data_IF_808389519991
#
_entry.id   IF_808389519991
#
_cell.length_a   1.000
_cell.length_b   1.000
_cell.length_c   1.000
_cell.angle_alpha   90.00
_cell.angle_beta   90.00
_cell.angle_gamma   90.00
#
_symmetry.space_group_name_H-M   'P 1'
#
loop_
_entity.id
_entity.type
_entity.pdbx_description
1 polymer ?
#
# COMPACT_ATOMS: atom_id res chain seq x y z
N UNK A 1 -15.05 -6.87 -5.35
CA UNK A 1 -14.05 -6.11 -4.49
C UNK A 1 -14.25 -5.23 -3.37
N UNK A 2 -13.60 -5.38 -2.06
CA UNK A 2 -13.66 -4.78 -1.14
C UNK A 2 -12.53 -3.62 -0.84
N UNK A 3 -12.98 -2.48 -0.93
CA UNK A 3 -11.39 -1.62 -0.46
C UNK A 3 -12.08 -0.58 0.62
N UNK A 4 -11.03 -0.34 1.89
CA UNK A 4 -11.19 0.08 3.04
C UNK A 4 -10.21 1.28 2.73
N UNK A 5 -10.61 2.36 3.73
CA UNK A 5 -9.44 3.37 3.88
C UNK A 5 -9.67 3.74 5.14
N UNK A 6 -8.26 3.77 5.83
CA UNK A 6 -7.85 4.10 7.29
C UNK A 6 -7.33 5.09 7.10
N UNK A 7 -7.67 5.87 8.04
CA UNK A 7 -6.50 7.23 8.46
C UNK A 7 -7.46 7.80 10.12
N UNK A 8 -6.40 8.03 10.57
CA UNK A 8 -6.66 8.78 12.26
C UNK A 8 -7.35 8.00 13.11
N UNK A 9 -6.52 7.38 13.68
CA UNK A 9 -7.61 6.91 14.98
C UNK A 9 -6.93 5.42 15.76
N UNK A 10 -7.78 5.22 17.17
CA UNK A 10 -6.28 4.02 17.90
C UNK A 10 -6.37 2.35 17.01
N UNK A 11 -5.76 2.55 16.33
CA UNK A 11 -5.65 1.48 15.57
C UNK A 11 -3.95 1.24 15.29
N UNK A 12 -3.88 0.04 14.80
CA UNK A 12 -2.10 -0.62 14.60
C UNK A 12 -1.28 0.15 14.90
N UNK A 13 -1.42 1.59 14.33
CA UNK A 13 -0.31 2.40 13.73
C UNK A 13 -1.23 3.78 13.96
N UNK A 14 -0.47 4.90 14.15
CA UNK A 14 -0.92 6.11 14.34
C UNK A 14 -0.41 6.99 12.83
N UNK A 15 -1.22 7.79 12.27
CA UNK A 15 -1.31 8.71 10.97
C UNK A 15 -0.26 10.00 10.94
N UNK A 16 -0.09 10.18 12.55
CA UNK A 16 0.12 11.40 12.56
C UNK A 16 1.99 11.13 12.61
N UNK A 17 3.07 11.81 13.18
CA UNK A 17 4.13 11.81 13.31
C UNK A 17 4.62 11.30 12.00
N UNK A 18 5.51 9.75 12.03
CA UNK A 18 6.53 9.19 11.35
C UNK A 18 5.13 8.12 10.70
N UNK A 19 5.49 7.47 9.93
CA UNK A 19 4.58 6.58 8.85
C UNK A 19 5.89 4.93 9.23
N UNK A 20 6.89 5.05 10.07
CA UNK A 20 7.46 4.14 10.72
C UNK A 20 6.66 2.81 10.77
N UNK A 21 6.14 3.33 11.36
CA UNK A 21 5.01 2.14 12.49
C UNK A 21 4.56 1.45 11.46
N UNK A 22 3.72 2.05 10.67
CA UNK A 22 2.99 1.49 9.09
C UNK A 22 3.68 0.60 8.70
N UNK A 23 4.96 1.03 7.77
CA UNK A 23 6.27 0.30 7.25
C UNK A 23 6.47 -0.80 7.69
N UNK A 24 7.09 -0.75 9.15
CA UNK A 24 6.90 -2.14 9.78
C UNK A 24 6.36 -2.92 10.24
N UNK A 25 4.87 -2.56 10.62
CA UNK A 25 3.69 -3.67 10.04
C UNK A 25 3.20 -4.17 9.13
N UNK A 26 3.44 -3.23 7.63
CA UNK A 26 3.49 -4.00 6.59
C UNK A 26 4.65 -5.10 6.40
N UNK A 27 5.61 -5.26 6.94
CA UNK A 27 6.96 -6.13 6.59
C UNK A 27 6.96 -7.36 7.16
N UNK A 28 5.91 -7.76 7.96
CA UNK A 28 5.78 -8.82 9.02
C UNK A 28 5.60 -10.23 8.31
N UNK A 29 4.53 -10.38 7.31
CA UNK A 29 4.24 -10.89 5.81
C UNK A 29 5.56 -11.53 5.54
N UNK A 30 6.37 -10.41 4.91
CA UNK A 30 7.52 -10.79 4.64
C UNK A 30 8.70 -11.22 5.31
N UNK A 31 9.00 -11.29 6.35
CA UNK A 31 9.61 -11.92 7.91
C UNK A 31 9.12 -13.33 7.94
N UNK A 32 7.97 -13.40 7.65
CA UNK A 32 7.10 -15.32 7.59
C UNK A 32 7.58 -15.63 6.80
N UNK A 33 7.02 -15.26 5.38
CA UNK A 33 8.20 -15.81 4.00
C UNK A 33 9.78 -16.36 4.30
N UNK A 34 10.40 -15.53 4.93
CA UNK A 34 11.81 -15.21 4.58
C UNK A 34 12.14 -16.75 5.26
N UNK A 35 11.38 -17.00 6.53
CA UNK A 35 11.27 -18.09 7.59
C UNK A 35 11.19 -18.88 6.86
N UNK A 36 10.40 -19.43 5.94
CA UNK A 36 9.58 -20.33 5.35
C UNK A 36 10.14 -20.56 3.98
N UNK A 37 11.07 -19.94 3.72
CA UNK A 37 12.03 -19.82 2.29
C UNK A 37 11.30 -19.54 0.90
N UNK A 38 10.20 -18.53 0.95
CA UNK A 38 9.22 -18.00 0.07
C UNK A 38 9.76 -16.44 -0.35
N UNK A 39 9.48 -15.89 -0.90
CA UNK A 39 9.91 -14.88 -1.82
C UNK A 39 8.93 -13.85 -1.18
N UNK A 40 10.19 -12.90 -1.09
CA UNK A 40 9.53 -11.79 -0.58
C UNK A 40 8.42 -10.41 -1.17
N UNK A 41 7.58 -9.69 -0.92
CA UNK A 41 7.11 -8.62 -1.46
C UNK A 41 7.79 -7.23 -1.23
N UNK A 42 8.33 -7.00 -2.19
CA UNK A 42 9.27 -5.57 -1.80
C UNK A 42 7.69 -4.68 -1.86
N UNK A 43 8.28 -3.47 -1.48
CA UNK A 43 7.44 -2.37 -1.91
C UNK A 43 7.22 -1.58 -3.42
N UNK A 44 6.29 -1.45 -3.54
CA UNK A 44 5.83 -1.36 -5.14
C UNK A 44 5.28 0.42 -5.04
N UNK A 45 5.52 1.11 -6.04
CA UNK A 45 4.45 2.64 -6.74
C UNK A 45 4.09 2.83 -7.58
N UNK A 46 4.17 4.13 -8.57
CA UNK A 46 3.45 3.84 -9.53
C UNK A 46 4.10 3.73 -10.80
N UNK A 47 5.48 3.61 -10.43
CA UNK A 47 6.33 3.24 -11.55
C UNK A 47 7.49 2.31 -11.25
N UNK A 48 7.33 1.90 -10.19
CA UNK A 48 9.32 0.98 -9.52
C UNK A 48 8.12 -0.28 -8.50
N UNK A 49 8.53 -1.35 -9.17
CA UNK A 49 8.63 -3.02 -8.27
C UNK A 49 9.15 -3.38 -7.27
N UNK A 50 10.52 -2.35 -6.94
CA UNK A 50 11.20 -2.43 -5.82
C UNK A 50 11.49 -1.44 -4.98
N UNK A 51 11.15 -1.56 -3.90
CA UNK A 51 11.11 -0.43 -3.07
C UNK A 51 11.52 -0.84 -1.67
N UNK A 52 12.65 -0.14 -1.15
CA UNK A 52 12.96 -0.70 0.88
C UNK A 52 12.02 0.24 1.57
N UNK A 53 11.83 -0.69 2.54
CA UNK A 53 10.81 0.37 3.71
C UNK A 53 11.25 1.44 4.32
N UNK A 54 13.22 1.33 4.20
CA UNK A 54 13.65 2.74 4.96
C UNK A 54 13.09 3.89 3.58
N UNK A 55 13.10 3.31 2.54
CA UNK A 55 13.03 4.68 1.17
C UNK A 55 11.61 5.15 1.48
N UNK A 56 10.72 4.26 1.82
CA UNK A 56 9.03 4.30 1.77
C UNK A 56 9.14 5.43 2.96
N UNK A 57 9.57 4.80 4.39
CA UNK A 57 9.41 5.49 5.23
C UNK A 57 10.75 7.36 5.31
N UNK A 58 11.52 7.22 4.40
CA UNK A 58 11.78 8.20 4.22
C UNK A 58 11.28 9.48 3.29
N UNK A 59 10.84 8.86 2.24
CA UNK A 59 10.15 9.84 1.05
C UNK A 59 8.88 9.81 1.64
N UNK A 60 8.09 9.18 2.36
CA UNK A 60 6.35 9.86 3.16
C UNK A 60 6.87 10.76 4.23
N UNK A 61 7.47 10.54 5.22
CA UNK A 61 8.11 11.33 6.53
C UNK A 61 8.55 13.09 5.72
N UNK A 62 9.12 12.75 4.51
CA UNK A 62 9.40 14.21 4.14
C UNK A 62 8.50 14.56 2.92
N UNK A 63 7.26 13.90 2.73
CA UNK A 63 6.38 14.73 1.93
C UNK A 63 5.75 15.25 2.70
N UNK A 64 6.16 17.08 3.43
CA UNK A 64 5.11 17.22 4.11
C UNK A 64 5.55 18.91 3.92
N UNK A 65 4.66 19.33 2.84
CA UNK A 65 5.13 20.56 2.96
C UNK A 65 4.53 21.68 4.07
N UNK A 66 3.09 21.65 4.29
CA UNK A 66 2.96 22.20 5.72
C UNK A 66 1.97 21.83 6.68
N UNK A 67 2.24 20.26 6.71
CA UNK A 67 1.52 19.43 7.50
C UNK A 67 2.09 19.68 9.06
N UNK A 68 1.60 20.05 10.12
CA UNK A 68 2.27 19.85 11.07
C UNK A 68 2.22 18.62 12.26
N UNK A 69 2.60 18.46 12.98
CA UNK A 69 3.14 17.00 13.54
C UNK A 69 1.28 16.04 14.34
N UNK A 70 0.64 16.87 14.25
CA UNK A 70 -0.56 16.46 14.50
C UNK A 70 -1.52 16.62 13.60
N UNK A 71 -1.06 16.57 12.61
CA UNK A 71 -1.79 16.37 11.07
C UNK A 71 -2.09 14.79 10.71
N UNK A 72 -2.99 14.34 9.89
CA UNK A 72 -2.61 13.17 9.10
C UNK A 72 -1.74 13.43 7.92
N UNK A 73 -0.77 12.60 8.24
CA UNK A 73 0.33 12.69 6.98
C UNK A 73 -0.12 11.82 5.96
N UNK A 74 -0.39 10.27 6.13
CA UNK A 74 -0.52 9.85 5.06
C UNK A 74 -2.09 8.28 5.71
N UNK A 75 -2.24 8.29 4.64
CA UNK A 75 -3.85 7.21 4.47
C UNK A 75 -3.60 5.72 4.35
N UNK A 76 -4.26 4.75 4.40
CA UNK A 76 -4.01 3.55 4.54
C UNK A 76 -4.96 2.92 3.36
N UNK A 77 -4.85 2.46 2.11
CA UNK A 77 -6.08 1.80 1.39
C UNK A 77 -5.95 0.28 1.06
N UNK A 78 -6.58 -0.36 1.74
CA UNK A 78 -6.95 -2.05 1.84
C UNK A 78 -7.20 -2.09 0.65
N UNK A 79 -7.44 -2.73 -0.57
CA UNK A 79 -7.96 -3.53 -1.28
C UNK A 79 -7.41 -5.20 -1.43
N UNK A 80 -8.55 -5.91 -1.15
CA UNK A 80 -9.37 -6.93 -0.76
C UNK A 80 -10.04 -7.59 -1.83
N UNK A 81 -9.42 -8.04 -3.10
CA UNK A 81 -10.34 -8.65 -4.10
C UNK A 81 -11.26 -9.84 -3.61
N UNK A 82 -12.42 -10.16 -3.73
CA UNK A 82 -13.22 -11.72 -3.79
C UNK A 82 -12.07 -13.12 -4.30
N UNK A 83 -11.99 -14.25 -3.96
CA UNK A 83 -11.72 -15.70 -3.75
C UNK A 83 -11.82 -15.75 -5.70
N UNK A 84 -12.86 -15.42 -6.05
CA UNK A 84 -13.33 -15.27 -7.80
C UNK A 84 -12.29 -14.11 -8.33
N UNK A 85 -12.59 -13.10 -7.62
CA UNK A 85 -11.73 -11.96 -8.68
C UNK A 85 -10.40 -12.53 -8.72
N UNK A 86 -9.41 -12.85 -7.61
CA UNK A 86 -8.63 -13.41 -7.39
C UNK A 86 -7.86 -14.11 -8.99
N UNK A 87 -8.86 -15.65 -8.95
CA UNK A 87 -8.97 -16.92 -9.83
C UNK A 87 -9.12 -15.95 -10.89
N UNK A 88 -9.46 -14.82 -11.40
CA UNK A 88 -9.72 -14.25 -12.57
C UNK A 88 -7.75 -13.60 -13.25
N UNK A 89 -7.75 -13.05 -11.78
CA UNK A 89 -6.20 -12.20 -11.79
C UNK A 89 -4.84 -13.18 -12.08
N UNK A 90 -4.96 -14.69 -12.06
CA UNK A 90 -4.01 -15.53 -12.11
C UNK A 90 -4.09 -16.81 -11.26
N UNK A 91 -3.50 -17.98 -12.00
CA UNK A 91 -3.39 -19.11 -11.58
C UNK A 91 -2.19 -19.42 -10.36
N UNK A 92 -1.19 -18.40 -10.51
CA UNK A 92 -0.48 -18.58 -9.40
C UNK A 92 -0.38 -17.29 -8.79
N UNK A 93 0.49 -17.05 -7.37
CA UNK A 93 0.92 -16.23 -6.48
C UNK A 93 1.19 -14.86 -7.22
N UNK A 94 2.19 -15.00 -7.86
CA UNK A 94 2.93 -14.49 -9.22
C UNK A 94 2.32 -13.38 -9.91
N UNK A 95 1.66 -14.22 -10.94
CA UNK A 95 0.44 -13.55 -11.57
C UNK A 95 -0.20 -13.04 -10.87
N UNK A 96 -1.10 -13.06 -10.08
CA UNK A 96 -2.07 -12.65 -9.00
C UNK A 96 -1.02 -11.37 -8.50
N UNK A 97 -0.14 -11.04 -7.68
CA UNK A 97 0.75 -10.12 -7.20
C UNK A 97 0.24 -8.90 -8.53
N UNK A 98 1.25 -9.45 -9.58
CA UNK A 98 1.57 -8.72 -10.72
C UNK A 98 0.18 -8.18 -11.98
N UNK A 99 -1.24 -8.87 -11.73
CA UNK A 99 -2.29 -8.29 -11.73
C UNK A 99 -2.54 -7.06 -10.55
N UNK A 100 -2.43 -7.39 -9.52
CA UNK A 100 -2.79 -6.58 -7.95
C UNK A 100 -1.83 -5.45 -8.28
N UNK A 101 -0.80 -5.52 -8.38
CA UNK A 101 0.02 -4.03 -8.75
C UNK A 101 -0.44 -2.85 -9.72
N UNK A 102 -0.68 -3.74 -10.81
CA UNK A 102 -1.19 -3.20 -12.66
C UNK A 102 -2.83 -2.74 -11.54
N UNK A 103 -3.60 -3.72 -11.59
CA UNK A 103 -4.75 -2.97 -10.89
C UNK A 103 -4.72 -1.72 -9.84
N UNK A 104 -3.65 -1.82 -8.62
CA UNK A 104 -3.63 -0.25 -8.16
C UNK A 104 -3.36 0.41 -8.67
N UNK A 105 -1.74 0.56 -9.40
CA UNK A 105 -1.61 1.49 -10.07
C UNK A 105 -2.53 2.02 -11.13
N UNK A 106 -3.33 1.46 -11.85
CA UNK A 106 -4.10 1.84 -13.43
C UNK A 106 -5.47 2.26 -12.59
N UNK A 107 -5.81 1.51 -11.76
CA UNK A 107 -7.39 1.90 -11.58
C UNK A 107 -7.66 2.26 -10.36
N UNK A 108 -7.13 1.99 -9.32
CA UNK A 108 -7.44 2.01 -7.40
C UNK A 108 -6.73 3.35 -7.26
N UNK A 109 -5.70 3.83 -7.85
CA UNK A 109 -5.06 4.92 -7.70
C UNK A 109 -5.47 6.24 -8.57
N UNK A 110 -6.17 5.93 -10.03
CA UNK A 110 -6.40 6.82 -10.39
C UNK A 110 -7.98 7.67 -10.23
N UNK A 111 -8.42 6.36 -9.79
CA UNK A 111 -9.69 6.87 -9.23
C UNK A 111 -9.95 7.40 -7.74
N UNK A 112 -8.41 7.26 -7.25
CA UNK A 112 -8.30 8.44 -5.50
C UNK A 112 -7.64 9.10 -6.53
N UNK A 113 -7.11 9.51 -7.05
CA UNK A 113 -6.83 10.71 -7.68
C UNK A 113 -7.66 11.99 -7.96
N UNK A 114 -8.43 11.32 -8.91
CA UNK A 114 -9.68 12.17 -9.20
C UNK A 114 -10.91 12.55 -8.36
N UNK A 115 -10.87 11.24 -7.16
CA UNK A 115 -11.59 11.74 -5.78
C UNK A 115 -11.53 12.80 -5.26
N UNK A 116 -9.95 13.56 -5.66
CA UNK A 116 -9.76 15.02 -4.61
C UNK A 116 -10.69 15.94 -6.01
N UNK A 117 -10.90 15.72 -6.59
CA UNK A 117 -12.06 16.97 -7.65
C UNK A 117 -11.27 18.50 -8.34
N UNK A 118 -9.90 17.62 -8.12
CA UNK A 118 -8.65 18.87 -8.57
C UNK A 118 -8.11 18.53 -10.39
N UNK A 119 -8.66 17.94 -10.76
CA UNK A 119 -7.87 16.87 -12.10
C UNK A 119 -6.45 16.91 -11.83
N UNK A 120 -6.50 16.15 -10.45
CA UNK A 120 -5.42 15.15 -10.38
C UNK A 120 -5.30 13.53 -11.10
N UNK A 121 -4.35 13.05 -11.04
CA UNK A 121 -4.19 11.59 -11.84
C UNK A 121 -3.22 10.89 -11.09
N UNK A 122 -3.42 9.50 -11.12
CA UNK A 122 -2.24 8.30 -10.55
C UNK A 122 -0.38 8.77 -10.06
N UNK A 123 0.05 9.79 -11.43
CA UNK A 123 1.48 10.23 -10.80
C UNK A 123 1.42 10.85 -10.53
N UNK A 124 0.16 11.79 -10.02
CA UNK A 124 0.32 13.05 -9.16
C UNK A 124 -0.22 12.80 -7.49
N UNK A 125 0.30 11.15 -7.02
CA UNK A 125 0.27 10.24 -5.69
C UNK A 125 1.24 9.82 -5.52
N UNK A 126 1.75 10.24 -4.11
CA UNK A 126 2.90 9.80 -3.80
C UNK A 126 2.54 8.77 -3.06
N UNK A 127 2.62 7.19 -3.04
CA UNK A 127 2.21 5.95 -2.84
C UNK A 127 3.02 4.94 -2.80
N UNK A 128 2.60 4.08 -1.78
CA UNK A 128 3.70 3.12 -1.82
C UNK A 128 2.77 1.53 -1.34
N UNK A 129 2.74 0.77 -1.75
CA UNK A 129 1.79 -0.62 -2.15
C UNK A 129 2.60 -1.29 -1.83
N UNK A 130 2.26 -2.61 -0.97
CA UNK A 130 2.69 -3.55 -0.66
C UNK A 130 1.65 -4.96 -0.48
N UNK A 131 2.18 -6.01 -1.33
CA UNK A 131 1.28 -6.99 -1.22
C UNK A 131 1.13 -8.13 0.04
N UNK A 132 0.67 -8.70 0.61
CA UNK A 132 -0.19 -9.31 0.88
C UNK A 132 -1.20 -10.47 1.06
N UNK A 133 -0.81 -11.97 1.05
CA UNK A 133 -1.26 -12.78 0.73
C UNK A 133 -2.22 -13.51 1.67
N UNK A 134 -1.54 -13.34 2.88
CA UNK A 134 -2.75 -14.05 4.22
C UNK A 134 -3.86 -12.75 4.78
N UNK A 135 -4.81 -13.46 4.46
CA UNK A 135 -5.53 -12.32 5.35
C UNK A 135 -5.69 -12.15 6.56
N UNK A 136 -4.80 -11.83 7.36
CA UNK A 136 -4.56 -11.59 8.69
C UNK A 136 -5.83 -10.18 9.18
N UNK A 137 -6.86 -10.58 9.71
CA UNK A 137 -7.67 -9.43 9.55
C UNK A 137 -6.74 -8.02 10.01
N UNK A 138 -6.78 -6.84 9.73
CA UNK A 138 -6.25 -5.95 9.99
C UNK A 138 -7.34 -4.87 10.65
#
# INVERSE_FOLDING_TARGET
>A
MNIKIQGGGSGTYANTGSCTGVTTYLQHEDLERMKNGREVQPFFNNSRDYISAQEVTFKIDNNKAKLSRNDAKFYVITVSPSSRELEQMGKTEKEQAEAMRKYVRDDVMQHYAEGFGKGLNKEDIEYYGKIHFERKGA
#
